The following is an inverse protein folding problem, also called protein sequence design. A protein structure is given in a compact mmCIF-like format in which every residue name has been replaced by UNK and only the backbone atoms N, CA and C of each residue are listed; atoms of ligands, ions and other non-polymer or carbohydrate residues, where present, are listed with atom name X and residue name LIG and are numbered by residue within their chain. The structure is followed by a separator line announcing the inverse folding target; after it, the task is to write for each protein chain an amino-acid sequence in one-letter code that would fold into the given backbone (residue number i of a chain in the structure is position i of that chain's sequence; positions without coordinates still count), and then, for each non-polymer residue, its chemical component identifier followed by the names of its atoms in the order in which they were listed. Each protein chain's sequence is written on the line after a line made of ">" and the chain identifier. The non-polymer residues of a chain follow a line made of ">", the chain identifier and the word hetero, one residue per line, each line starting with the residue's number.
data_IF_703402177631
#
_entry.id   IF_703402177631
#
_cell.length_a   1.000
_cell.length_b   1.000
_cell.length_c   1.000
_cell.angle_alpha   90.00
_cell.angle_beta   90.00
_cell.angle_gamma   90.00
#
_symmetry.space_group_name_H-M   'P 1'
#
loop_
_entity.id
_entity.type
_entity.pdbx_description
1 polymer ?
#
# COMPACT_ATOMS: atom_id res chain seq x y z
N UNK A 1 -12.20 -11.94 10.57
CA UNK A 1 -10.20 -11.89 10.89
C UNK A 1 -10.30 -12.71 12.37
N UNK A 2 -11.30 -13.23 13.01
CA UNK A 2 -11.11 -13.61 14.23
C UNK A 2 -9.71 -14.26 14.91
N UNK A 3 -8.96 -15.13 14.23
CA UNK A 3 -8.19 -15.90 14.70
C UNK A 3 -7.21 -14.95 14.64
N UNK A 4 -6.97 -13.61 13.53
CA UNK A 4 -5.60 -13.14 13.76
C UNK A 4 -5.54 -12.04 14.76
N UNK A 5 -6.79 -11.71 15.00
CA UNK A 5 -7.10 -10.92 16.20
C UNK A 5 -6.50 -11.26 17.44
N UNK A 6 -6.74 -12.41 17.67
CA UNK A 6 -6.23 -13.87 18.78
C UNK A 6 -4.88 -13.73 19.17
N UNK A 7 -4.14 -13.47 17.93
CA UNK A 7 -2.80 -13.32 18.10
C UNK A 7 -2.17 -12.06 18.73
N UNK A 8 -0.97 -12.15 19.80
CA UNK A 8 -0.51 -11.54 20.94
C UNK A 8 0.58 -11.19 20.11
N UNK A 9 1.41 -11.69 18.73
CA UNK A 9 2.53 -11.36 18.29
C UNK A 9 2.53 -9.95 17.01
N UNK A 10 3.79 -9.30 17.13
CA UNK A 10 3.31 -8.09 15.96
C UNK A 10 3.95 -8.65 14.66
N UNK A 11 2.57 -8.58 13.50
CA UNK A 11 2.32 -9.45 12.56
C UNK A 11 2.72 -8.06 11.50
N UNK A 12 3.93 -8.20 10.69
CA UNK A 12 3.85 -7.93 9.26
C UNK A 12 3.20 -8.60 8.23
N UNK A 13 2.36 -8.01 7.35
CA UNK A 13 1.53 -8.58 6.66
C UNK A 13 2.11 -7.32 4.63
N UNK A 14 2.90 -8.74 4.42
CA UNK A 14 3.31 -8.47 2.91
C UNK A 14 1.93 -9.06 1.91
N UNK A 15 2.16 -7.97 0.78
CA UNK A 15 1.43 -8.35 -0.35
C UNK A 15 2.00 -8.01 -1.33
N UNK A 16 1.48 -8.76 -2.83
CA UNK A 16 2.46 -8.78 -3.69
C UNK A 16 1.80 -7.76 -4.93
N UNK A 17 0.44 -7.24 -4.74
CA UNK A 17 -0.03 -6.34 -5.30
C UNK A 17 -0.96 -5.17 -4.68
N UNK A 18 -1.66 -4.37 -5.08
CA UNK A 18 -2.87 -3.05 -5.09
C UNK A 18 -4.07 -3.45 -4.59
N UNK A 19 -4.50 -4.71 -5.33
CA UNK A 19 -5.53 -5.39 -5.65
C UNK A 19 -6.31 -5.94 -4.46
N UNK A 20 -5.06 -6.96 -4.07
CA UNK A 20 -5.25 -7.96 -2.92
C UNK A 20 -5.13 -7.03 -1.41
N UNK A 21 -4.58 -5.94 -1.70
CA UNK A 21 -4.31 -4.73 -0.28
C UNK A 21 -5.33 -4.39 0.28
N UNK A 22 -6.00 -4.08 -1.30
CA UNK A 22 -7.24 -2.93 -1.44
C UNK A 22 -8.69 -3.94 -0.35
N UNK A 23 -8.85 -5.37 -1.55
CA UNK A 23 -9.53 -6.39 -1.28
C UNK A 23 -9.70 -6.42 0.46
N UNK A 24 -8.30 -6.58 1.01
CA UNK A 24 -8.28 -6.85 2.52
C UNK A 24 -8.51 -5.59 3.26
N UNK A 25 -8.27 -4.28 2.95
CA UNK A 25 -8.84 -3.33 3.67
C UNK A 25 -10.09 -3.07 3.67
N UNK A 26 -10.88 -3.50 2.44
CA UNK A 26 -12.04 -3.93 2.83
C UNK A 26 -12.75 -4.38 3.62
N UNK A 27 -12.45 -5.74 3.84
CA UNK A 27 -12.93 -6.45 4.32
C UNK A 27 -12.09 -7.00 6.35
N UNK A 28 -11.03 -5.56 5.85
CA UNK A 28 -10.65 -5.41 7.55
C UNK A 28 -10.47 -4.25 7.59
N UNK A 29 -11.35 -3.19 8.29
CA UNK A 29 -11.12 -1.70 8.55
C UNK A 29 -10.39 -1.24 9.44
N UNK A 30 -9.60 -2.08 9.83
CA UNK A 30 -8.81 -1.96 11.27
C UNK A 30 -6.66 -1.41 10.23
N UNK A 31 -6.51 -1.21 9.32
CA UNK A 31 -5.61 -0.80 8.75
C UNK A 31 -5.36 0.29 8.69
N UNK A 32 -4.52 1.05 9.46
CA UNK A 32 -4.37 2.64 9.23
C UNK A 32 -3.43 3.33 8.23
N UNK A 33 -2.67 2.21 7.79
CA UNK A 33 -1.42 2.99 6.97
C UNK A 33 -0.69 2.13 5.89
N UNK A 34 -0.08 2.47 4.90
CA UNK A 34 0.24 0.95 4.09
C UNK A 34 1.34 1.90 3.57
N UNK A 35 2.91 0.88 3.63
CA UNK A 35 4.09 1.20 2.97
C UNK A 35 4.53 0.42 1.71
N UNK A 36 4.08 1.45 0.58
CA UNK A 36 4.65 0.99 -0.66
C UNK A 36 6.05 0.56 -0.42
N UNK A 37 6.36 -0.58 -0.31
CA UNK A 37 8.27 -0.71 -0.86
C UNK A 37 8.71 -0.77 -1.79
N UNK A 38 8.02 -1.35 -2.66
CA UNK A 38 8.60 -2.00 -3.94
C UNK A 38 7.80 -2.20 -5.06
N UNK A 39 7.33 -1.67 -6.13
CA UNK A 39 6.36 -1.98 -7.26
C UNK A 39 7.53 -1.77 -8.51
N UNK A 40 7.62 -2.56 -8.99
CA UNK A 40 8.98 -2.53 -10.23
C UNK A 40 8.15 -1.79 -11.68
N UNK A 41 8.91 -1.63 -12.25
CA UNK A 41 8.88 -0.79 -13.84
C UNK A 41 8.24 -2.25 -14.56
N UNK A 42 6.41 -1.54 -14.82
CA UNK A 42 6.12 -2.47 -16.04
C UNK A 42 5.77 -1.44 -16.96
N UNK A 43 5.03 -2.14 -18.16
CA UNK A 43 4.51 -1.26 -19.55
C UNK A 43 3.37 -0.68 -18.73
N UNK A 44 2.97 0.58 -19.40
CA UNK A 44 2.19 1.65 -19.19
C UNK A 44 2.46 2.09 -17.45
N UNK A 45 3.14 1.20 -16.60
CA UNK A 45 3.08 2.32 -15.18
C UNK A 45 4.03 3.53 -15.55
N UNK A 46 2.55 4.62 -14.57
CA UNK A 46 3.97 5.81 -14.48
C UNK A 46 4.62 5.98 -12.97
N UNK A 47 5.61 6.83 -12.98
CA UNK A 47 6.82 6.56 -12.19
C UNK A 47 6.16 7.82 -11.09
N UNK A 48 6.08 7.14 -9.84
CA UNK A 48 6.14 7.82 -8.05
C UNK A 48 7.05 8.24 -7.40
N UNK A 49 8.10 6.83 -7.22
CA UNK A 49 9.44 7.10 -6.72
C UNK A 49 10.47 5.95 -7.83
N UNK A 50 11.32 6.09 -6.70
CA UNK A 50 12.58 5.12 -7.83
C UNK A 50 12.32 4.00 -7.46
N UNK A 51 11.44 3.48 -6.64
CA UNK A 51 11.09 1.81 -6.16
C UNK A 51 9.70 2.04 -6.73
N UNK A 52 8.76 2.65 -6.75
CA UNK A 52 7.32 2.81 -7.29
C UNK A 52 7.08 3.29 -8.12
N UNK A 53 6.64 2.12 -9.54
CA UNK A 53 5.64 2.41 -10.46
C UNK A 53 4.42 2.07 -10.98
N UNK A 54 3.51 2.64 -10.40
CA UNK A 54 2.14 2.20 -10.89
C UNK A 54 1.52 2.38 -11.97
N UNK A 55 0.86 1.16 -12.49
CA UNK A 55 -0.21 1.04 -13.75
C UNK A 55 -1.62 2.10 -13.48
N UNK A 56 -2.45 2.31 -14.22
CA UNK A 56 -3.69 2.99 -13.86
C UNK A 56 -4.64 2.19 -12.71
N UNK A 57 -4.77 0.82 -13.36
CA UNK A 57 -5.91 0.29 -11.76
C UNK A 57 -4.73 0.18 -10.69
N UNK A 58 -3.63 -0.11 -10.48
CA UNK A 58 -3.14 0.41 -9.05
C UNK A 58 -3.07 1.62 -8.40
N UNK A 59 -3.32 2.98 -9.27
CA UNK A 59 -3.49 4.28 -8.84
C UNK A 59 -5.16 3.88 -8.17
N UNK A 60 -5.65 3.68 -9.12
CA UNK A 60 -7.25 3.47 -9.03
C UNK A 60 -7.41 2.87 -7.36
N UNK A 61 -6.87 1.92 -6.82
CA UNK A 61 -6.61 1.11 -5.81
C UNK A 61 -6.12 1.88 -4.41
N UNK A 62 -5.09 2.63 -5.37
CA UNK A 62 -4.30 2.99 -4.41
C UNK A 62 -5.43 4.64 -4.02
N UNK A 63 -6.14 5.15 -5.21
CA UNK A 63 -7.45 6.25 -4.35
C UNK A 63 -8.49 5.96 -3.71
N UNK A 64 -9.06 4.56 -3.71
CA UNK A 64 -9.71 3.98 -3.28
C UNK A 64 -9.62 3.43 -1.54
N UNK A 65 -8.08 2.86 -1.12
CA UNK A 65 -7.44 2.83 -0.10
C UNK A 65 -7.44 4.47 0.75
N UNK A 66 -6.50 5.75 -0.16
CA UNK A 66 -6.99 7.03 0.31
C UNK A 66 -8.43 7.58 0.47
N UNK A 67 -9.56 7.02 -0.12
CA UNK A 67 -10.98 7.56 0.14
C UNK A 67 -11.08 6.76 1.77
N UNK A 68 -10.75 5.27 1.75
CA UNK A 68 -10.77 4.87 3.35
C UNK A 68 -10.46 5.45 4.04
N UNK A 69 -9.97 6.30 3.83
CA UNK A 69 -8.49 7.11 5.13
C UNK A 69 -7.47 6.62 5.55
N UNK A 70 -6.94 5.57 4.86
CA UNK A 70 -5.37 5.20 4.55
C UNK A 70 -4.81 5.78 4.50
N UNK A 71 -3.35 6.30 5.56
CA UNK A 71 -2.59 6.75 5.01
C UNK A 71 -1.59 5.90 4.50
N UNK A 72 -1.14 6.51 2.90
CA UNK A 72 -0.39 5.08 1.87
C UNK A 72 1.19 6.52 1.72
N UNK A 73 2.44 5.69 1.97
CA UNK A 73 3.46 6.29 1.98
C UNK A 73 4.58 4.97 1.06
N UNK A 74 5.80 5.64 0.40
CA UNK A 74 6.27 4.87 -0.21
C UNK A 74 8.26 5.32 0.21
N UNK A 75 8.42 3.87 0.93
CA UNK A 75 9.68 4.01 1.59
C UNK A 75 10.06 2.44 1.19
N UNK A 76 11.60 2.48 0.15
CA UNK A 76 11.73 1.27 -0.17
C UNK A 76 12.61 0.22 1.36
N UNK A 77 13.48 0.97 2.01
CA UNK A 77 14.16 0.60 3.06
C UNK A 77 14.27 1.53 4.34
N UNK A 78 13.89 1.33 5.71
CA UNK A 78 13.74 1.72 6.81
C UNK A 78 14.90 3.39 6.66
N UNK A 79 15.65 3.16 6.35
CA UNK A 79 16.57 4.49 6.40
C UNK A 79 16.53 5.29 4.34
N UNK A 80 15.54 5.10 3.89
CA UNK A 80 15.22 5.94 2.78
C UNK A 80 13.88 7.00 3.13
N UNK A 81 14.23 8.00 2.35
CA UNK A 81 13.26 9.28 2.41
C UNK A 81 11.99 8.44 2.42
N UNK A 82 11.07 8.87 3.44
CA UNK A 82 9.62 8.60 3.40
C UNK A 82 9.11 9.72 2.88
N UNK A 83 7.92 9.26 1.50
CA UNK A 83 7.35 10.40 0.99
C UNK A 83 6.00 9.34 1.01
N UNK A 84 5.10 10.97 0.91
CA UNK A 84 3.39 10.57 1.02
C UNK A 84 2.85 10.47 -0.18
N UNK A 85 2.56 9.32 -0.56
CA UNK A 85 1.89 8.51 -1.63
C UNK A 85 0.72 9.67 -2.02
N UNK A 86 -0.42 9.97 -0.81
CA UNK A 86 -1.34 10.36 -1.39
C UNK A 86 -1.71 11.80 -1.49
N UNK A 87 -0.24 12.46 -1.68
CA UNK A 87 -0.18 14.12 -1.65
C UNK A 87 0.16 13.72 -3.57
N UNK A 88 -0.26 12.72 -4.24
CA UNK A 88 0.45 12.37 -5.53
C UNK A 88 -1.23 11.46 -6.15
N UNK A 89 -1.60 11.39 -5.71
CA UNK A 89 -2.81 10.43 -6.17
C UNK A 89 -3.88 10.99 -6.38
#
# INVERSE_FOLDING_TARGET
>A
MAKVETLNENIMMIFGNTKDVRKFCTGYPKINAINYGGIIKKEGAKQFSNAIFLTENEIEDAKALKEMGIAQFMQQVPTSKKEDLNTMI
#
